data_IF_986519907353
#
_entry.id   IF_986519907353
#
_cell.length_a   1.000
_cell.length_b   1.000
_cell.length_c   1.000
_cell.angle_alpha   90.00
_cell.angle_beta   90.00
_cell.angle_gamma   90.00
#
_symmetry.space_group_name_H-M   'P 1'
#
loop_
_entity.id
_entity.type
_entity.pdbx_description
1 polymer ?
#
# COMPACT_ATOMS: atom_id res chain seq x y z
N UNK A 1 27.70 3.77 -9.82
CA UNK A 1 27.63 2.11 -8.90
C UNK A 1 28.31 2.52 -7.08
N UNK A 2 26.82 2.67 -6.46
CA UNK A 2 27.28 2.75 -4.93
C UNK A 2 27.73 1.41 -4.31
N UNK A 3 28.65 1.24 -3.19
CA UNK A 3 29.39 0.59 -2.77
C UNK A 3 28.13 -0.09 -2.07
N UNK A 4 28.40 -1.42 -1.93
CA UNK A 4 26.88 -2.37 -0.98
C UNK A 4 27.34 -1.53 0.45
N UNK A 5 26.68 -0.94 0.71
CA UNK A 5 26.30 -0.59 1.76
C UNK A 5 26.18 -1.77 2.87
N UNK A 6 26.70 -2.58 3.38
CA UNK A 6 25.87 -3.50 4.13
C UNK A 6 25.23 -2.91 5.21
N UNK A 7 23.45 -3.20 5.23
CA UNK A 7 22.51 -3.06 6.15
C UNK A 7 23.30 -3.29 7.91
N UNK A 8 23.03 -2.74 8.21
CA UNK A 8 23.60 -2.79 9.89
C UNK A 8 22.44 -3.17 10.42
N UNK A 9 23.00 -4.26 11.35
CA UNK A 9 22.20 -5.28 12.38
C UNK A 9 22.39 -5.15 13.80
N UNK A 10 21.48 -5.66 14.05
CA UNK A 10 21.43 -5.66 15.97
C UNK A 10 22.58 -6.09 16.39
N UNK A 11 23.63 -5.52 17.39
CA UNK A 11 25.07 -5.93 17.72
C UNK A 11 26.51 -5.39 17.01
N UNK A 12 25.78 -4.95 15.86
CA UNK A 12 27.07 -3.73 14.72
C UNK A 12 27.42 -2.56 15.05
N UNK A 13 28.20 -2.35 14.94
CA UNK A 13 28.78 -0.77 15.68
C UNK A 13 29.27 0.06 14.02
N UNK A 14 29.77 1.44 14.50
CA UNK A 14 30.29 2.30 13.43
C UNK A 14 29.77 3.06 12.37
N UNK A 15 29.55 3.48 11.22
CA UNK A 15 29.46 4.59 10.65
C UNK A 15 28.05 4.34 10.01
N UNK A 16 27.37 2.85 9.55
CA UNK A 16 26.74 2.90 9.20
C UNK A 16 25.60 2.98 10.05
N UNK A 17 25.72 2.99 11.68
CA UNK A 17 24.98 2.67 12.27
C UNK A 17 24.59 4.29 13.48
N UNK A 18 26.17 4.95 12.99
CA UNK A 18 25.96 6.36 13.22
C UNK A 18 25.03 7.06 12.44
N UNK A 19 24.89 7.15 10.74
CA UNK A 19 23.99 7.07 10.18
C UNK A 19 22.26 6.86 9.93
N UNK A 20 22.37 5.85 10.53
CA UNK A 20 20.84 5.02 11.34
C UNK A 20 20.73 5.91 12.24
N UNK A 21 21.15 6.35 13.49
CA UNK A 21 21.16 7.23 14.44
C UNK A 21 20.94 8.50 13.87
N UNK A 22 21.50 8.71 13.34
CA UNK A 22 21.01 10.40 12.61
C UNK A 22 19.79 10.71 12.03
N UNK A 23 19.60 9.78 11.04
CA UNK A 23 18.05 9.31 10.59
C UNK A 23 17.16 9.30 11.20
N UNK A 24 17.04 8.39 12.27
CA UNK A 24 16.15 7.81 12.94
C UNK A 24 15.72 9.42 14.29
N UNK A 25 16.88 9.98 14.93
CA UNK A 25 16.67 11.17 15.11
C UNK A 25 15.91 12.29 14.50
N UNK A 26 16.53 12.46 12.72
CA UNK A 26 15.77 13.42 12.51
C UNK A 26 14.48 12.68 11.88
N UNK A 27 14.05 11.95 11.98
CA UNK A 27 12.61 11.25 11.27
C UNK A 27 12.09 11.33 13.10
N UNK A 28 12.39 11.66 14.14
CA UNK A 28 11.86 12.01 15.47
C UNK A 28 11.87 10.66 16.14
N UNK A 29 12.54 9.75 15.96
CA UNK A 29 12.24 8.87 16.40
C UNK A 29 14.05 8.79 17.25
N UNK A 30 13.64 9.33 18.10
CA UNK A 30 15.05 9.66 19.49
C UNK A 30 16.00 8.25 20.06
N UNK A 31 17.03 7.74 19.85
CA UNK A 31 17.79 7.17 19.95
C UNK A 31 18.66 7.28 21.54
N UNK A 32 18.94 6.79 22.62
CA UNK A 32 19.59 7.11 23.77
C UNK A 32 20.99 7.43 23.28
N UNK A 33 21.63 8.66 24.18
CA UNK A 33 22.47 9.19 23.75
C UNK A 33 23.75 8.16 24.20
N UNK A 34 23.71 7.14 25.08
CA UNK A 34 24.62 6.20 25.25
C UNK A 34 24.87 5.13 23.77
N UNK A 35 23.99 4.90 23.12
CA UNK A 35 24.32 3.98 21.79
C UNK A 35 24.27 4.91 21.03
N UNK A 36 24.19 6.47 20.90
CA UNK A 36 24.43 7.43 19.68
C UNK A 36 26.09 7.46 20.43
N UNK A 37 26.73 7.56 21.44
CA UNK A 37 28.07 8.12 21.21
C UNK A 37 28.99 6.44 21.22
N UNK A 38 28.39 5.26 21.62
CA UNK A 38 29.17 4.09 21.28
C UNK A 38 28.76 3.65 20.12
N UNK A 39 28.05 4.43 19.24
CA UNK A 39 27.91 4.16 17.85
C UNK A 39 27.74 2.50 17.57
N UNK A 40 26.19 2.38 18.58
CA UNK A 40 26.22 0.90 18.69
C UNK A 40 25.11 0.65 18.34
N UNK A 41 24.23 -0.43 17.57
CA UNK A 41 23.28 -1.12 17.39
C UNK A 41 22.11 -1.82 18.26
N UNK A 42 22.23 -1.06 19.84
CA UNK A 42 21.74 -1.57 20.63
C UNK A 42 20.40 -1.77 20.63
N UNK A 43 19.82 -2.30 22.06
CA UNK A 43 18.35 -2.23 22.34
C UNK A 43 17.00 -0.91 21.90
N UNK A 44 17.92 0.17 22.40
CA UNK A 44 17.01 1.11 22.13
C UNK A 44 16.86 1.69 20.27
N UNK A 45 18.25 1.62 19.62
CA UNK A 45 18.17 1.70 18.38
C UNK A 45 16.81 0.70 17.83
N UNK A 46 17.00 -0.46 18.16
CA UNK A 46 15.76 -1.54 17.57
C UNK A 46 14.37 -0.77 18.04
N UNK A 47 14.03 -0.31 18.87
CA UNK A 47 12.88 0.17 19.77
C UNK A 47 12.34 1.25 18.47
N UNK A 48 13.63 2.30 18.52
CA UNK A 48 13.05 2.79 17.58
C UNK A 48 13.66 3.11 15.86
N UNK A 49 13.59 1.60 15.34
CA UNK A 49 13.69 1.71 13.90
C UNK A 49 12.13 0.29 14.48
N UNK A 50 11.93 -0.18 15.42
CA UNK A 50 9.93 -0.69 15.53
C UNK A 50 9.19 0.51 15.65
N UNK A 51 8.94 1.54 16.26
CA UNK A 51 8.70 2.81 16.54
C UNK A 51 8.48 3.53 15.03
N UNK A 52 9.66 3.76 14.27
CA UNK A 52 9.56 4.04 13.03
C UNK A 52 8.94 3.53 12.46
N UNK A 53 9.02 2.14 12.10
CA UNK A 53 8.20 0.98 10.74
C UNK A 53 6.79 0.87 11.66
N UNK A 54 6.59 1.32 12.57
CA UNK A 54 5.13 0.68 12.67
C UNK A 54 4.63 2.95 12.00
N UNK A 55 4.88 3.31 12.79
CA UNK A 55 4.54 5.11 12.23
C UNK A 55 4.40 5.19 10.88
N UNK A 56 4.88 4.00 10.20
CA UNK A 56 5.64 4.67 8.63
C UNK A 56 4.37 3.29 7.48
N UNK A 57 3.94 2.40 8.87
CA UNK A 57 3.31 1.48 8.27
C UNK A 57 4.06 0.37 7.04
N UNK A 58 5.32 0.15 7.51
CA UNK A 58 6.13 -0.60 7.33
C UNK A 58 5.98 -1.92 8.36
N UNK A 59 6.95 -3.32 7.80
CA UNK A 59 6.81 -3.96 8.61
C UNK A 59 7.91 -3.95 9.70
N UNK A 60 7.04 -4.34 10.68
CA UNK A 60 7.53 -4.36 11.96
C UNK A 60 8.96 -5.50 12.64
N UNK A 61 9.79 -5.70 11.55
CA UNK A 61 11.02 -6.38 11.79
C UNK A 61 11.96 -6.23 12.27
N UNK A 62 11.80 -4.56 12.66
CA UNK A 62 13.25 -4.18 13.19
C UNK A 62 14.61 -4.22 12.86
N UNK A 63 14.43 -4.97 11.41
CA UNK A 63 15.87 -4.63 10.63
C UNK A 63 15.90 -3.60 9.94
N UNK A 64 17.25 -3.25 9.60
CA UNK A 64 17.03 -2.05 9.05
C UNK A 64 17.59 -2.45 7.19
N UNK A 65 16.56 -2.78 6.84
CA UNK A 65 16.23 -3.48 5.29
C UNK A 65 15.75 -2.54 4.11
N UNK A 66 16.57 -2.96 2.61
CA UNK A 66 16.15 -1.49 1.66
C UNK A 66 14.72 -0.81 1.94
N UNK A 67 14.23 -1.59 2.43
CA UNK A 67 12.74 -0.67 2.53
C UNK A 67 12.56 0.04 3.67
N UNK A 68 13.17 -0.01 4.55
CA UNK A 68 13.46 0.77 5.60
C UNK A 68 14.20 1.97 5.87
N UNK A 69 15.24 1.35 5.41
CA UNK A 69 16.70 2.93 4.51
C UNK A 69 16.16 3.41 3.54
N UNK A 70 15.22 2.76 2.90
CA UNK A 70 14.34 4.31 1.64
C UNK A 70 13.32 4.81 2.30
N UNK A 71 12.52 4.49 3.36
CA UNK A 71 11.67 5.24 4.04
C UNK A 71 12.43 6.50 4.84
N UNK A 72 13.21 5.73 5.93
CA UNK A 72 14.25 6.83 6.30
C UNK A 72 14.77 7.77 6.07
N UNK A 73 15.23 7.57 4.36
CA UNK A 73 15.75 8.94 3.35
C UNK A 73 14.79 9.86 3.16
N UNK A 74 13.27 9.28 2.59
CA UNK A 74 12.22 9.94 2.25
C UNK A 74 11.85 10.50 3.31
N UNK A 75 11.49 10.17 4.83
CA UNK A 75 11.52 11.26 5.83
C UNK A 75 12.00 12.16 6.41
N UNK A 76 13.28 12.34 6.13
CA UNK A 76 14.11 12.85 6.45
C UNK A 76 14.39 14.37 5.44
N UNK A 77 13.58 14.10 4.14
CA UNK A 77 13.22 15.46 3.25
C UNK A 77 12.33 15.98 3.62
N UNK A 78 12.09 17.65 3.83
CA UNK A 78 11.17 18.41 3.90
C UNK A 78 10.94 19.55 2.44
N UNK A 79 9.19 19.37 2.87
CA UNK A 79 8.88 20.02 1.45
C UNK A 79 9.60 21.28 1.78
N UNK A 80 10.72 22.02 0.75
CA UNK A 80 11.07 23.22 0.57
C UNK A 80 12.46 22.99 0.68
N UNK A 81 13.27 21.66 0.96
CA UNK A 81 14.59 21.22 1.09
C UNK A 81 15.59 21.02 -0.06
N UNK A 82 14.49 21.24 -1.12
CA UNK A 82 15.20 21.13 -2.51
C UNK A 82 13.86 21.49 -3.44
N UNK A 83 14.46 21.75 -4.85
CA UNK A 83 13.74 22.77 -5.93
C UNK A 83 12.97 20.75 -6.27
N UNK A 84 11.73 20.90 -6.50
CA UNK A 84 11.03 19.47 -6.96
C UNK A 84 10.96 19.56 -8.58
N UNK A 85 10.99 19.32 -9.33
CA UNK A 85 10.02 19.29 -10.73
C UNK A 85 10.80 17.73 -11.51
N UNK A 86 10.15 17.46 -12.84
CA UNK A 86 10.34 16.53 -13.39
C UNK A 86 11.24 16.00 -13.88
N UNK A 87 11.25 14.76 -12.79
CA UNK A 87 13.37 14.30 -13.14
C UNK A 87 13.34 12.89 -13.96
N UNK A 88 14.07 12.67 -14.87
CA UNK A 88 14.05 11.02 -15.35
C UNK A 88 14.43 9.81 -14.02
N UNK A 89 14.94 10.23 -13.55
CA UNK A 89 14.99 9.61 -11.96
C UNK A 89 13.73 9.84 -10.73
N UNK A 90 12.95 10.54 -11.31
CA UNK A 90 11.90 10.71 -10.37
C UNK A 90 12.36 11.66 -9.29
N UNK A 91 11.52 12.48 -8.33
CA UNK A 91 12.40 12.60 -6.98
C UNK A 91 11.07 11.82 -5.83
N UNK A 92 11.69 11.50 -5.06
CA UNK A 92 10.78 10.84 -4.30
C UNK A 92 11.01 11.09 -2.62
N UNK A 93 9.49 11.01 -2.00
CA UNK A 93 10.08 11.58 -0.52
C UNK A 93 8.43 12.53 0.31
N UNK A 94 8.63 12.52 1.61
CA UNK A 94 7.31 12.99 1.90
C UNK A 94 7.42 14.49 1.74
N UNK A 95 8.64 15.13 1.21
CA UNK A 95 8.68 16.51 0.61
C UNK A 95 7.50 16.86 -0.57
N UNK A 96 7.57 15.55 -0.93
CA UNK A 96 6.64 15.19 -3.05
C UNK A 96 5.56 15.22 -2.16
N UNK A 97 4.88 14.21 -1.24
CA UNK A 97 3.56 13.40 -0.69
C UNK A 97 3.31 14.68 -0.48
N UNK A 98 3.73 15.84 0.19
CA UNK A 98 3.51 17.35 1.03
C UNK A 98 2.47 18.27 -0.12
N UNK A 99 3.87 18.10 -1.20
CA UNK A 99 3.37 18.95 -2.21
C UNK A 99 2.27 18.43 -3.35
N UNK A 100 2.18 17.16 -3.17
CA UNK A 100 1.13 16.78 -4.09
C UNK A 100 -0.47 16.54 -3.27
N UNK A 101 -0.07 16.72 -2.08
CA UNK A 101 -1.53 16.54 -0.75
C UNK A 101 -1.86 18.09 -1.11
N UNK A 102 -1.04 19.14 -0.95
CA UNK A 102 -1.01 20.86 -1.10
C UNK A 102 -1.71 21.27 -2.13
N UNK A 103 -0.88 20.51 -3.81
CA UNK A 103 -2.12 20.99 -4.69
C UNK A 103 -3.25 20.22 -4.73
N UNK A 104 -3.48 19.00 -4.42
CA UNK A 104 -4.98 18.56 -4.33
C UNK A 104 -5.74 18.63 -3.44
N UNK A 105 -5.38 19.54 -2.12
CA UNK A 105 -6.13 20.60 -1.71
C UNK A 105 -6.82 21.77 -2.25
N UNK A 106 -6.24 22.21 -2.96
CA UNK A 106 -6.49 23.61 -4.09
C UNK A 106 -6.88 23.51 -5.02
N UNK A 107 -7.70 22.29 -5.19
CA UNK A 107 -7.95 21.61 -6.49
C UNK A 107 -6.73 21.41 -7.89
N UNK A 108 -6.49 20.99 -7.82
CA UNK A 108 -4.91 21.10 -8.30
C UNK A 108 -4.70 19.25 -8.76
N UNK A 109 -4.89 18.67 -9.67
CA UNK A 109 -4.72 17.23 -10.07
C UNK A 109 -3.32 16.80 -9.97
N UNK A 110 -2.64 16.35 -9.17
CA UNK A 110 -1.61 16.15 -8.84
C UNK A 110 -1.45 14.36 -8.95
N UNK A 111 -2.53 13.93 -9.41
CA UNK A 111 -2.06 12.09 -9.49
C UNK A 111 -2.66 11.92 -8.30
N UNK A 112 -1.99 10.00 -7.58
CA UNK A 112 -1.94 9.44 -6.76
C UNK A 112 -1.09 10.46 -5.60
N UNK A 113 -1.25 10.57 -4.24
CA UNK A 113 -0.56 11.14 -3.16
C UNK A 113 0.38 9.91 -2.89
N UNK A 114 0.97 9.68 -4.09
CA UNK A 114 2.36 8.44 -4.08
C UNK A 114 3.58 9.11 -3.46
N UNK A 115 4.22 10.48 -3.11
CA UNK A 115 5.38 10.64 -2.88
C UNK A 115 5.92 10.37 -4.52
N UNK A 116 5.71 9.97 -5.69
CA UNK A 116 6.65 10.37 -6.51
C UNK A 116 6.31 11.42 -7.93
N UNK A 117 7.31 12.25 -7.60
CA UNK A 117 7.08 13.29 -8.81
C UNK A 117 7.02 13.44 -9.97
N UNK A 118 5.79 12.75 -10.77
CA UNK A 118 5.64 11.72 -12.11
C UNK A 118 4.98 13.21 -12.76
N UNK A 119 4.17 12.79 -13.88
CA UNK A 119 4.18 13.64 -14.60
C UNK A 119 2.62 14.68 -14.44
N UNK A 120 1.75 13.65 -13.34
CA UNK A 120 0.65 14.27 -13.38
C UNK A 120 0.87 15.40 -11.92
N UNK A 121 1.64 15.13 -11.20
CA UNK A 121 2.69 16.01 -10.45
C UNK A 121 3.19 17.67 -11.11
N UNK A 122 3.89 17.16 -12.18
CA UNK A 122 4.43 18.39 -13.42
C UNK A 122 3.53 19.35 -13.40
N UNK A 123 2.41 18.47 -14.22
CA UNK A 123 0.99 18.97 -14.61
C UNK A 123 0.54 20.01 -14.13
N UNK A 124 0.14 19.81 -12.51
CA UNK A 124 -0.45 20.03 -11.21
C UNK A 124 0.28 21.56 -10.80
N UNK A 125 1.95 20.98 -11.09
CA UNK A 125 2.66 22.55 -10.44
C UNK A 125 2.09 23.19 -11.51
N UNK A 126 2.64 23.37 -13.08
CA UNK A 126 2.37 24.00 -14.00
C UNK A 126 0.85 24.77 -14.01
N UNK A 127 -0.36 23.65 -13.61
CA UNK A 127 -1.55 24.93 -13.94
C UNK A 127 -1.57 25.33 -12.30
N UNK A 128 -1.56 25.28 -11.24
CA UNK A 128 -1.07 25.56 -9.94
C UNK A 128 -0.28 27.68 -10.57
N UNK A 129 0.82 27.52 -11.25
CA UNK A 129 1.87 28.49 -11.12
C UNK A 129 1.04 29.41 -12.21
N UNK A 130 0.24 29.07 -12.99
CA UNK A 130 -0.42 29.61 -14.13
C UNK A 130 -1.90 30.22 -13.25
N UNK A 131 -2.50 29.84 -12.83
CA UNK A 131 -3.50 30.35 -12.02
C UNK A 131 -3.45 31.25 -10.60
N UNK A 132 -2.06 31.14 -10.30
CA UNK A 132 -1.03 32.23 -9.36
C UNK A 132 -0.54 33.15 -9.53
N UNK A 133 -0.29 33.30 -10.76
CA UNK A 133 -0.03 34.57 -11.83
C UNK A 133 1.93 34.22 -11.49
N UNK A 134 2.39 32.80 -11.39
CA UNK A 134 4.03 32.85 -11.38
C UNK A 134 4.60 32.41 -12.98
N UNK A 135 5.66 32.19 -12.06
CA UNK A 135 6.25 31.57 -14.04
C UNK A 135 6.07 30.35 -13.84
N UNK A 136 5.56 29.84 -14.90
CA UNK A 136 4.79 28.49 -15.73
C UNK A 136 6.26 27.49 -15.49
N UNK A 137 7.20 27.32 -14.74
CA UNK A 137 8.16 26.99 -15.41
C UNK A 137 8.51 25.25 -14.94
N UNK A 138 6.73 24.58 -14.42
CA UNK A 138 6.88 23.14 -13.48
C UNK A 138 7.91 23.09 -12.90
N UNK A 139 8.40 24.01 -11.68
CA UNK A 139 9.23 23.97 -10.50
C UNK A 139 8.88 24.15 -9.32
N UNK A 140 8.83 23.43 -8.58
CA UNK A 140 8.12 23.66 -7.43
C UNK A 140 8.87 24.06 -6.26
N UNK A 141 10.26 25.64 -6.92
CA UNK A 141 10.74 26.28 -5.73
C UNK A 141 10.09 26.84 -4.92
N UNK A 142 10.92 28.06 -4.40
CA UNK A 142 10.43 28.94 -2.52
C UNK A 142 9.35 29.95 -3.25
N UNK A 143 9.07 30.05 -4.23
CA UNK A 143 7.78 31.37 -4.87
C UNK A 143 6.41 30.21 -4.95
N UNK A 144 7.15 28.68 -5.91
CA UNK A 144 5.56 28.36 -5.20
C UNK A 144 4.72 27.91 -4.29
N UNK A 145 5.93 27.16 -3.17
CA UNK A 145 5.87 27.05 -2.51
C UNK A 145 5.07 28.16 -1.20
N UNK A 146 5.46 29.57 -1.45
CA UNK A 146 4.89 30.86 -0.80
C UNK A 146 3.18 31.12 -1.10
N UNK A 147 3.15 30.42 -2.68
CA UNK A 147 1.91 31.03 -3.47
C UNK A 147 0.89 29.22 -2.36
N UNK A 148 1.99 28.01 -2.31
CA UNK A 148 0.78 26.92 -1.74
C UNK A 148 0.28 26.79 -0.11
N UNK A 149 1.39 27.71 0.26
CA UNK A 149 1.18 27.82 2.09
C UNK A 149 0.30 28.92 2.18
N UNK A 150 0.31 30.25 1.26
CA UNK A 150 -0.85 31.55 1.49
C UNK A 150 -2.37 31.13 1.38
N UNK A 151 -2.53 30.28 0.22
CA UNK A 151 -3.62 29.18 -0.18
C UNK A 151 -4.00 28.49 0.63
N UNK A 152 -3.40 27.47 1.46
CA UNK A 152 -3.94 26.54 2.18
C UNK A 152 -4.28 27.01 2.91
N UNK A 153 -3.69 28.13 4.25
CA UNK A 153 -4.31 29.12 5.29
C UNK A 153 -5.70 29.63 5.16
N UNK A 154 -6.55 29.34 3.97
CA UNK A 154 -7.42 29.53 3.52
C UNK A 154 -8.62 28.92 3.39
N UNK A 155 -7.86 27.40 3.28
CA UNK A 155 -9.45 26.50 2.75
C UNK A 155 -9.14 25.14 4.02
N UNK A 156 -10.37 25.07 4.54
CA UNK A 156 -10.70 24.24 5.86
C UNK A 156 -11.09 23.17 5.42
N UNK A 157 -10.43 21.85 5.42
CA UNK A 157 -11.46 20.67 5.82
C UNK A 157 -11.46 20.02 4.29
N UNK A 158 -10.81 19.49 3.21
CA UNK A 158 -11.18 19.24 1.78
C UNK A 158 -10.61 17.85 1.71
N UNK A 159 -11.34 16.99 1.56
CA UNK A 159 -10.87 15.22 0.65
C UNK A 159 -9.87 16.04 -0.61
N UNK A 160 -8.47 15.32 -0.91
CA UNK A 160 -7.85 16.17 -1.74
C UNK A 160 -8.35 15.23 -2.99
N UNK A 161 -8.52 16.39 -4.24
CA UNK A 161 -8.98 15.59 -5.65
C UNK A 161 -8.33 14.14 -5.83
N UNK A 162 -7.24 14.00 -5.60
CA UNK A 162 -6.62 12.56 -5.73
C UNK A 162 -8.23 11.39 -5.18
N UNK A 163 -8.81 11.93 -4.16
CA UNK A 163 -9.12 10.68 -3.35
C UNK A 163 -10.65 11.04 -3.90
N UNK A 164 -11.20 11.96 -4.21
CA UNK A 164 -12.23 12.63 -5.19
C UNK A 164 -12.59 11.35 -6.50
N UNK A 165 -11.81 12.01 -7.16
CA UNK A 165 -11.49 11.43 -8.53
C UNK A 165 -10.88 10.06 -8.67
N UNK A 166 -10.38 9.14 -7.63
CA UNK A 166 -10.58 7.34 -7.27
C UNK A 166 -11.84 7.37 -6.55
N UNK A 167 -12.41 7.88 -6.03
CA UNK A 167 -14.11 7.43 -5.75
C UNK A 167 -14.88 7.58 -7.13
N UNK A 168 -15.07 8.88 -7.70
CA UNK A 168 -15.75 8.85 -8.99
C UNK A 168 -15.18 7.51 -9.91
N UNK A 169 -13.95 7.03 -10.64
CA UNK A 169 -13.74 6.36 -10.88
C UNK A 169 -14.32 4.92 -10.44
N UNK A 170 -14.11 5.06 -9.06
CA UNK A 170 -14.85 3.54 -8.85
C UNK A 170 -16.86 3.57 -8.92
N UNK A 171 -16.99 4.66 -9.05
CA UNK A 171 -18.75 4.60 -9.00
C UNK A 171 -18.88 4.98 -10.80
N UNK A 172 -17.94 4.99 -11.20
CA UNK A 172 -18.41 5.33 -12.93
C UNK A 172 -17.75 3.69 -13.56
N UNK A 173 -17.12 2.87 -12.84
CA UNK A 173 -16.69 1.46 -13.75
C UNK A 173 -17.29 0.72 -13.15
N UNK A 174 -18.59 0.46 -12.71
CA UNK A 174 -19.16 -1.24 -12.80
C UNK A 174 -19.69 -1.50 -13.75
N UNK A 175 -18.43 -2.73 -13.58
CA UNK A 175 -18.07 -3.13 -14.68
C UNK A 175 -18.29 -4.95 -14.76
N UNK A 176 -19.11 -5.40 -15.48
CA UNK A 176 -18.56 -6.78 -15.81
C UNK A 176 -17.55 -7.04 -15.47
N UNK A 177 -17.02 -8.09 -14.39
CA UNK A 177 -15.65 -8.67 -14.70
C UNK A 177 -15.00 -9.36 -16.31
N UNK A 178 -15.85 -9.28 -17.12
CA UNK A 178 -15.50 -9.66 -18.69
C UNK A 178 -15.16 -8.64 -19.65
N UNK A 179 -13.94 -9.09 -20.46
CA UNK A 179 -13.19 -7.98 -20.99
C UNK A 179 -12.26 -6.89 -19.61
N UNK A 180 -12.10 -7.16 -18.93
CA UNK A 180 -11.63 -6.52 -17.77
C UNK A 180 -9.89 -7.06 -17.76
N UNK A 181 -8.92 -6.22 -17.68
CA UNK A 181 -7.72 -6.48 -17.54
C UNK A 181 -7.38 -6.35 -16.27
N UNK A 182 -6.81 -7.57 -15.47
CA UNK A 182 -6.56 -8.20 -14.30
C UNK A 182 -5.07 -8.46 -14.38
N UNK A 183 -4.15 -7.85 -13.51
CA UNK A 183 -2.51 -8.12 -12.99
C UNK A 183 -2.67 -8.94 -11.44
N UNK A 184 -2.70 -9.91 -11.27
CA UNK A 184 -1.83 -10.95 -10.55
C UNK A 184 -0.20 -11.20 -10.18
N UNK A 185 0.17 -11.15 -9.33
CA UNK A 185 1.32 -11.28 -8.75
C UNK A 185 1.96 -12.08 -7.66
N UNK A 186 2.66 -12.69 -7.75
CA UNK A 186 3.09 -13.67 -6.56
C UNK A 186 4.85 -13.37 -6.38
N UNK A 187 5.26 -13.57 -4.86
CA UNK A 187 6.42 -13.19 -4.26
C UNK A 187 6.91 -14.63 -4.00
N UNK A 188 7.01 -15.49 -4.71
CA UNK A 188 7.44 -16.67 -4.46
C UNK A 188 6.35 -17.45 -3.87
N UNK A 189 6.58 -18.76 -3.73
CA UNK A 189 5.57 -20.10 -2.34
C UNK A 189 4.35 -19.95 -3.52
N UNK A 190 3.17 -19.57 -3.85
CA UNK A 190 2.48 -18.56 -4.29
C UNK A 190 1.83 -19.05 -5.73
N UNK A 191 2.59 -19.45 -6.41
CA UNK A 191 2.34 -19.66 -7.80
C UNK A 191 1.37 -20.69 -7.71
N UNK A 192 0.83 -21.83 -7.05
CA UNK A 192 -0.08 -22.88 -7.40
C UNK A 192 -1.28 -22.15 -7.23
N UNK A 193 -1.98 -21.32 -6.15
CA UNK A 193 -3.02 -20.44 -6.26
C UNK A 193 -3.20 -19.88 -6.92
N UNK A 194 -1.69 -18.46 -7.27
CA UNK A 194 -2.08 -17.78 -8.32
C UNK A 194 -2.75 -17.77 -9.36
N UNK A 195 -1.91 -19.54 -10.02
CA UNK A 195 -2.50 -20.02 -11.54
C UNK A 195 -4.16 -20.95 -11.26
N UNK A 196 -4.67 -21.29 -10.10
CA UNK A 196 -6.15 -21.39 -9.65
C UNK A 196 -6.43 -20.13 -9.74
N UNK A 197 -6.39 -18.68 -9.01
CA UNK A 197 -7.19 -17.94 -9.10
C UNK A 197 -7.33 -17.09 -10.88
N UNK A 198 -5.89 -17.16 -11.03
CA UNK A 198 -5.94 -16.49 -12.80
C UNK A 198 -7.31 -17.10 -13.91
N UNK A 199 -7.05 -18.94 -13.87
CA UNK A 199 -7.87 -19.78 -13.98
C UNK A 199 -9.18 -19.31 -14.19
N UNK A 200 -9.67 -19.07 -12.41
CA UNK A 200 -11.50 -18.89 -12.21
C UNK A 200 -11.34 -17.47 -13.04
N UNK A 201 -10.72 -16.31 -12.51
CA UNK A 201 -11.13 -15.22 -13.46
C UNK A 201 -10.62 -15.18 -15.14
N UNK A 202 -10.00 -15.97 -15.34
CA UNK A 202 -10.14 -15.84 -17.22
C UNK A 202 -11.39 -17.28 -17.33
N UNK A 203 -12.09 -17.65 -16.70
CA UNK A 203 -13.01 -18.48 -17.23
C UNK A 203 -14.64 -17.35 -16.66
N UNK A 204 -14.29 -16.85 -16.34
CA UNK A 204 -15.23 -15.19 -15.86
C UNK A 204 -14.80 -14.39 -16.76
N UNK A 205 -14.11 -14.62 -17.97
CA UNK A 205 -14.34 -13.62 -19.31
C UNK A 205 -12.62 -12.53 -18.70
N UNK A 206 -12.44 -12.41 -17.72
CA UNK A 206 -11.19 -11.50 -17.67
C UNK A 206 -9.64 -11.84 -18.57
N UNK A 207 -9.17 -10.75 -19.08
CA UNK A 207 -7.95 -10.99 -19.18
C UNK A 207 -7.01 -11.00 -18.10
N UNK A 208 -6.44 -11.78 -17.43
CA UNK A 208 -5.40 -11.95 -16.37
C UNK A 208 -3.80 -11.87 -16.86
N UNK A 209 -3.27 -11.12 -16.61
CA UNK A 209 -1.75 -10.86 -16.75
C UNK A 209 -1.09 -11.54 -15.30
N UNK A 210 -0.47 -12.74 -15.52
CA UNK A 210 0.22 -13.32 -14.07
C UNK A 210 1.79 -12.66 -14.03
N UNK A 211 2.21 -12.57 -12.88
CA UNK A 211 3.23 -12.01 -12.77
C UNK A 211 4.37 -12.69 -11.70
N UNK A 212 5.01 -13.19 -12.05
CA UNK A 212 5.99 -13.59 -11.17
C UNK A 212 7.54 -13.06 -11.07
N UNK A 213 7.88 -12.38 -10.26
CA UNK A 213 9.04 -11.47 -9.83
C UNK A 213 9.66 -11.01 -8.43
N UNK A 214 10.22 -11.57 -8.08
CA UNK A 214 10.55 -11.31 -6.57
C UNK A 214 10.95 -9.57 -6.35
N UNK A 215 11.02 -8.57 -7.63
CA UNK A 215 10.47 -6.90 -7.31
C UNK A 215 9.76 -6.18 -7.54
N UNK A 216 8.62 -5.75 -6.61
CA UNK A 216 7.96 -5.25 -6.36
C UNK A 216 7.98 -4.15 -7.41
N UNK A 217 9.03 -3.14 -7.74
CA UNK A 217 9.07 -2.21 -8.57
C UNK A 217 8.51 -2.56 -10.31
N UNK A 218 8.53 -4.45 -10.30
CA UNK A 218 8.31 -4.86 -11.84
C UNK A 218 6.83 -5.10 -12.22
N UNK A 219 6.62 -5.68 -10.88
CA UNK A 219 5.11 -5.84 -10.71
C UNK A 219 4.73 -4.77 -10.98
N UNK A 220 4.53 -3.62 -10.33
CA UNK A 220 3.90 -2.35 -10.48
C UNK A 220 3.96 -1.72 -12.09
N UNK A 221 4.86 -1.46 -12.29
CA UNK A 221 5.68 -0.88 -14.07
C UNK A 221 4.90 -2.04 -14.94
N UNK A 222 5.21 -2.93 -14.79
CA UNK A 222 4.40 -3.79 -15.52
C UNK A 222 2.46 -4.11 -15.81
N UNK A 223 2.05 -3.70 -14.21
CA UNK A 223 0.63 -3.81 -14.50
C UNK A 223 0.12 -2.12 -14.45
N UNK A 224 1.25 -1.51 -14.60
CA UNK A 224 0.62 -0.03 -15.25
C UNK A 224 0.78 -0.08 -16.93
N UNK A 225 1.84 -0.95 -17.24
CA UNK A 225 1.86 -0.55 -18.83
C UNK A 225 0.82 -1.58 -19.35
N UNK A 226 0.24 -2.60 -18.72
CA UNK A 226 -0.97 -3.67 -19.01
C UNK A 226 -2.07 -2.81 -19.58
N UNK A 227 -2.02 -1.56 -18.20
CA UNK A 227 -3.38 -0.99 -18.06
C UNK A 227 -4.88 -1.93 -17.31
N UNK A 228 -4.11 -2.63 -16.52
CA UNK A 228 -4.81 -3.49 -15.43
C UNK A 228 -5.61 -2.26 -14.72
N UNK A 229 -6.91 -3.04 -14.91
CA UNK A 229 -8.38 -2.22 -13.58
C UNK A 229 -7.65 -2.28 -12.41
N UNK A 230 -6.98 -3.54 -11.75
CA UNK A 230 -6.22 -3.82 -10.29
C UNK A 230 -5.17 -4.79 -10.61
N UNK A 231 -4.62 -4.38 -9.27
CA UNK A 231 -3.65 -5.21 -8.86
C UNK A 231 -3.81 -6.36 -7.76
N UNK A 232 -3.93 -7.34 -7.62
CA UNK A 232 -3.55 -8.57 -6.26
C UNK A 232 -2.11 -8.96 -6.31
N UNK A 233 -1.36 -8.67 -4.96
CA UNK A 233 -0.01 -9.32 -5.03
C UNK A 233 -0.53 -10.47 -4.03
N UNK A 234 -0.03 -11.41 -4.21
CA UNK A 234 -0.25 -13.05 -3.20
C UNK A 234 1.76 -13.65 -2.90
N UNK A 235 1.49 -13.64 -1.41
CA UNK A 235 2.78 -14.41 -0.60
C UNK A 235 2.47 -15.12 0.69
N UNK A 236 2.84 -15.95 0.25
CA UNK A 236 2.60 -17.14 1.52
C UNK A 236 3.64 -16.84 2.30
N UNK A 237 3.83 -16.55 3.68
CA UNK A 237 4.95 -15.84 4.83
C UNK A 237 4.13 -17.32 5.93
N UNK A 238 5.35 -17.31 6.48
CA UNK A 238 5.55 -17.96 8.48
C UNK A 238 5.39 -17.17 9.51
N UNK A 239 3.79 -17.21 9.74
CA UNK A 239 2.83 -16.13 9.66
C UNK A 239 1.59 -17.50 10.99
N UNK A 240 0.92 -16.26 11.76
CA UNK A 240 -0.13 -16.87 12.48
C UNK A 240 -1.71 -16.55 11.82
N UNK A 241 -1.53 -15.46 11.08
CA UNK A 241 -2.68 -15.25 10.52
C UNK A 241 -2.03 -14.55 9.02
N UNK A 242 -3.66 -14.68 8.33
CA UNK A 242 -3.62 -13.51 6.86
C UNK A 242 -3.45 -11.97 7.25
N UNK A 243 -3.03 -11.39 6.76
CA UNK A 243 -2.79 -9.91 6.30
C UNK A 243 -3.39 -9.50 4.76
N UNK A 244 -4.09 -8.14 4.73
CA UNK A 244 -4.50 -8.06 3.15
C UNK A 244 -3.92 -6.27 3.77
N UNK A 245 -3.32 -6.28 2.70
CA UNK A 245 -2.68 -4.92 3.19
C UNK A 245 -3.65 -3.62 1.72
N UNK A 246 -3.44 -2.64 1.76
CA UNK A 246 -4.31 -1.69 0.79
C UNK A 246 -3.06 -0.34 1.24
N UNK A 247 -2.54 0.32 -0.23
CA UNK A 247 -2.02 1.82 -0.07
C UNK A 247 -2.65 2.90 0.96
N UNK A 248 -2.12 3.36 2.06
CA UNK A 248 -2.83 4.14 2.74
C UNK A 248 -1.52 5.17 3.43
N UNK A 249 -1.51 6.70 3.31
CA UNK A 249 -0.40 7.41 4.10
C UNK A 249 -1.54 7.91 5.21
N UNK A 250 -0.44 9.30 6.15
CA UNK A 250 -1.67 9.75 6.80
C UNK A 250 -2.57 10.37 6.48
N UNK A 251 -2.46 11.17 5.11
CA UNK A 251 -3.37 12.25 4.18
C UNK A 251 -3.90 11.71 3.55
N UNK A 252 -3.80 9.93 3.20
CA UNK A 252 -4.13 9.92 1.77
C UNK A 252 -4.48 7.95 2.12
N UNK A 253 -5.86 7.82 1.22
CA UNK A 253 -6.19 6.51 1.43
C UNK A 253 -6.77 5.81 -0.47
N UNK A 254 -5.67 4.75 -0.63
CA UNK A 254 -6.95 4.54 -1.60
C UNK A 254 -8.00 3.75 -1.76
N UNK A 255 -9.11 4.31 -2.36
CA UNK A 255 -10.41 4.06 -1.40
C UNK A 255 -10.85 2.57 -2.22
N UNK A 256 -10.44 2.36 -3.70
CA UNK A 256 -10.48 0.83 -4.56
C UNK A 256 -9.60 -0.14 -3.60
N UNK A 257 -8.08 0.10 -3.21
CA UNK A 257 -7.69 -0.56 -2.87
C UNK A 257 -8.48 -0.89 -1.26
N UNK A 258 -8.60 0.00 -0.33
CA UNK A 258 -9.12 -0.22 0.93
C UNK A 258 -10.24 -1.31 0.78
N UNK A 259 -11.29 -0.87 -0.23
CA UNK A 259 -12.65 -1.88 -0.20
C UNK A 259 -12.44 -3.11 -1.06
N UNK A 260 -11.23 -3.21 -2.35
CA UNK A 260 -11.12 -4.48 -2.28
C UNK A 260 -10.21 -5.29 -1.08
N UNK A 261 -9.24 -4.98 -0.50
CA UNK A 261 -8.66 -5.54 1.05
C UNK A 261 -9.95 -6.45 1.79
N UNK A 262 -10.79 -4.74 1.97
CA UNK A 262 -12.06 -5.22 2.36
C UNK A 262 -12.73 -7.10 2.40
N UNK A 263 -13.30 -6.88 1.05
CA UNK A 263 -13.83 -7.99 0.48
C UNK A 263 -12.92 -9.16 0.50
N UNK A 264 -11.43 -8.79 0.14
CA UNK A 264 -10.57 -10.18 0.39
C UNK A 264 -10.42 -10.97 1.44
N UNK A 265 -10.39 -9.99 2.57
CA UNK A 265 -10.08 -10.63 4.13
C UNK A 265 -11.17 -11.24 4.56
N UNK A 266 -12.81 -10.56 4.11
CA UNK A 266 -14.23 -11.47 4.51
C UNK A 266 -14.32 -12.66 4.15
N UNK A 267 -13.46 -12.87 2.37
CA UNK A 267 -13.50 -13.85 1.76
C UNK A 267 -12.87 -14.96 2.17
N UNK A 268 -11.36 -14.81 2.74
CA UNK A 268 -10.76 -15.20 3.15
C UNK A 268 -11.26 -16.18 4.88
N UNK A 269 -11.93 -15.23 5.30
CA UNK A 269 -12.39 -15.20 7.18
C UNK A 269 -13.17 -16.32 6.50
N UNK A 270 -14.04 -16.16 5.89
CA UNK A 270 -15.18 -16.88 5.12
C UNK A 270 -14.72 -18.32 5.22
N UNK A 271 -13.55 -18.58 4.36
CA UNK A 271 -13.27 -19.81 4.20
C UNK A 271 -12.53 -21.08 5.36
N UNK A 272 -11.86 -20.43 6.32
CA UNK A 272 -11.28 -20.85 7.24
C UNK A 272 -12.26 -20.80 8.92
N UNK A 273 -13.36 -20.10 8.92
CA UNK A 273 -14.88 -20.33 9.60
C UNK A 273 -15.07 -21.74 9.37
N UNK A 274 -15.35 -21.76 7.92
CA UNK A 274 -15.93 -23.05 7.52
C UNK A 274 -15.13 -24.40 8.21
N UNK A 275 -13.98 -24.55 7.80
CA UNK A 275 -12.92 -25.63 8.01
C UNK A 275 -13.01 -26.27 9.57
N UNK A 276 -13.28 -24.87 10.52
CA UNK A 276 -13.24 -25.48 11.56
C UNK A 276 -14.39 -25.75 12.29
N UNK A 277 -16.08 -25.44 12.01
CA UNK A 277 -17.15 -26.27 11.51
C UNK A 277 -17.05 -27.90 11.48
N UNK A 278 -16.42 -27.96 10.04
CA UNK A 278 -16.02 -29.88 9.92
C UNK A 278 -15.43 -30.51 10.75
N UNK A 279 -14.53 -29.62 11.98
CA UNK A 279 -13.48 -30.87 12.80
C UNK A 279 -14.46 -31.37 14.42
N UNK A 280 -15.71 -30.47 14.25
CA UNK A 280 -16.29 -31.46 15.22
C UNK A 280 -15.93 -31.44 16.76
N UNK A 281 -15.19 -30.66 17.04
CA UNK A 281 -15.04 -30.05 18.53
C UNK A 281 -15.88 -29.39 18.96
N UNK A 282 -16.38 -29.87 20.21
CA UNK A 282 -17.69 -28.46 20.84
C UNK A 282 -16.64 -27.52 21.57
N UNK A 283 -17.74 -26.26 21.20
CA UNK A 283 -17.07 -24.79 21.36
C UNK A 283 -17.04 -25.25 23.29
N UNK A 284 -16.15 -24.63 23.85
CA UNK A 284 -15.76 -23.90 25.09
C UNK A 284 -15.28 -22.37 24.62
N UNK A 285 -15.45 -21.78 26.15
CA UNK A 285 -15.23 -20.04 26.22
C UNK A 285 -14.61 -19.78 25.70
N UNK A 286 -13.25 -20.73 25.64
CA UNK A 286 -11.72 -20.06 25.36
C UNK A 286 -11.71 -20.40 23.93
N UNK A 287 -12.25 -20.94 22.78
CA UNK A 287 -12.46 -20.66 21.76
C UNK A 287 -12.90 -19.13 21.49
N UNK A 288 -13.61 -18.37 21.68
CA UNK A 288 -14.17 -16.94 21.48
C UNK A 288 -12.45 -16.16 21.33
N UNK A 289 -11.93 -16.44 22.68
CA UNK A 289 -10.55 -15.72 22.37
C UNK A 289 -9.70 -15.64 21.42
N UNK A 290 -9.50 -17.52 20.83
CA UNK A 290 -8.78 -17.72 19.94
C UNK A 290 -9.61 -17.11 18.40
N UNK A 291 -10.94 -17.67 18.29
CA UNK A 291 -11.68 -16.54 17.04
C UNK A 291 -11.42 -15.57 16.32
N UNK A 292 -10.55 -14.54 17.81
CA UNK A 292 -10.38 -13.22 17.02
C UNK A 292 -8.90 -13.19 16.98
N UNK A 293 -8.39 -14.16 17.09
CA UNK A 293 -6.70 -13.96 16.89
C UNK A 293 -6.44 -14.62 15.28
N UNK A 294 -7.67 -15.42 14.64
CA UNK A 294 -7.63 -15.79 13.68
C UNK A 294 -8.15 -15.14 12.00
N UNK A 295 -8.94 -13.73 12.46
CA UNK A 295 -9.53 -13.00 11.18
C UNK A 295 -8.24 -12.78 10.52
N UNK A 296 -8.45 -12.46 9.57
CA UNK A 296 -7.64 -11.51 8.57
C UNK A 296 -7.34 -10.14 8.70
N UNK A 297 -6.09 -9.63 8.91
CA UNK A 297 -6.34 -8.32 9.30
C UNK A 297 -5.87 -7.53 8.07
N UNK A 298 -6.51 -6.10 7.96
CA UNK A 298 -6.82 -5.25 7.17
C UNK A 298 -5.78 -4.02 7.65
N UNK A 299 -4.70 -4.13 6.59
CA UNK A 299 -3.58 -3.32 7.03
C UNK A 299 -2.79 -2.11 5.58
N UNK A 300 -3.44 -0.86 6.46
CA UNK A 300 -2.91 0.78 5.86
C UNK A 300 -1.49 0.27 5.79
N UNK A 301 -0.75 0.07 4.41
CA UNK A 301 0.31 0.36 3.95
C UNK A 301 0.93 1.09 3.07
N UNK A 302 2.33 1.38 3.14
CA UNK A 302 2.86 2.29 2.43
C UNK A 302 3.81 0.99 1.20
N UNK A 303 4.27 -0.21 1.28
CA UNK A 303 4.93 -1.00 0.47
C UNK A 303 4.62 -0.17 -1.10
N UNK A 304 5.95 -0.64 -1.81
CA UNK A 304 6.17 -0.34 -3.29
C UNK A 304 5.79 -0.26 -4.04
N UNK A 305 5.08 -1.26 -4.35
CA UNK A 305 3.95 -2.24 -5.45
C UNK A 305 2.61 -1.26 -4.92
N UNK A 306 2.44 -1.07 -3.90
CA UNK A 306 0.91 -0.75 -3.23
C UNK A 306 0.98 0.83 -3.85
N UNK A 307 2.64 1.28 -3.84
CA UNK A 307 2.69 2.90 -4.03
C UNK A 307 2.61 3.06 -5.25
N UNK A 308 3.32 2.78 -6.43
CA UNK A 308 3.45 2.87 -7.44
C UNK A 308 2.59 2.60 -8.84
N UNK A 309 1.76 1.36 -8.35
CA UNK A 309 0.37 0.88 -9.08
C UNK A 309 -0.47 2.36 -8.94
N UNK A 310 -1.01 2.50 -10.63
CA UNK A 310 -2.04 3.59 -11.10
C UNK A 310 -3.79 3.16 -10.81
N UNK A 311 -3.42 1.85 -10.64
CA UNK A 311 -5.00 0.99 -10.33
C UNK A 311 -4.83 0.92 -8.68
N UNK A 312 -6.34 0.47 -8.02
CA UNK A 312 -6.60 -0.14 -6.86
C UNK A 312 -5.91 -1.64 -6.90
N UNK A 313 -5.11 -1.79 -5.80
CA UNK A 313 -4.15 -2.42 -5.57
C UNK A 313 -4.19 -3.19 -4.18
N UNK A 314 -3.93 -4.17 -3.91
CA UNK A 314 -3.80 -5.07 -2.80
C UNK A 314 -2.56 -5.76 -2.72
N UNK A 315 -2.24 -6.31 -1.43
CA UNK A 315 -0.84 -7.30 -1.04
C UNK A 315 -1.64 -8.71 -0.26
N UNK A 316 -1.80 -9.58 -0.57
CA UNK A 316 -2.51 -10.48 0.50
C UNK A 316 -1.58 -11.83 0.96
N UNK A 317 -0.85 -11.42 2.21
CA UNK A 317 0.20 -12.22 2.68
C UNK A 317 -0.73 -12.81 3.44
N UNK A 318 -0.47 -14.38 3.11
CA UNK A 318 -1.01 -15.64 3.70
C UNK A 318 -0.57 -16.56 4.76
N UNK A 319 -1.08 -16.98 5.63
CA UNK A 319 -0.44 -18.00 6.54
C UNK A 319 -1.38 -18.68 7.29
N UNK A 320 -1.26 -19.45 8.03
CA UNK A 320 -0.14 -20.01 7.93
C UNK A 320 0.35 -20.98 7.35
N UNK A 321 1.34 -21.13 6.27
CA UNK A 321 1.23 -22.24 4.63
C UNK A 321 1.18 -22.94 4.67
N UNK A 322 1.15 -24.26 5.43
CA UNK A 322 0.62 -25.64 5.77
C UNK A 322 -1.21 -25.51 5.76
N UNK A 323 -1.39 -24.32 6.34
CA UNK A 323 -3.46 -24.85 5.93
C UNK A 323 -3.62 -23.86 4.12
N UNK A 324 -2.86 -22.67 4.36
CA UNK A 324 -3.23 -22.44 2.19
C UNK A 324 -2.55 -23.10 1.27
N UNK A 325 -1.81 -24.15 1.60
CA UNK A 325 -1.33 -24.99 0.75
C UNK A 325 -2.33 -26.05 0.36
N UNK A 326 -3.23 -26.69 1.84
CA UNK A 326 -3.98 -27.38 1.86
C UNK A 326 -5.41 -26.92 1.32
N UNK A 327 -6.14 -25.68 1.29
CA UNK A 327 -6.78 -24.93 1.30
C UNK A 327 -6.54 -24.32 -0.36
N UNK A 328 -6.13 -24.47 -1.16
CA UNK A 328 -5.64 -23.83 -2.42
C UNK A 328 -6.55 -23.78 -2.87
N UNK A 329 -7.69 -24.53 -3.50
CA UNK A 329 -8.33 -24.18 -4.50
C UNK A 329 -10.00 -23.75 -3.89
N UNK A 330 -9.80 -23.94 -2.44
CA UNK A 330 -10.97 -22.74 -1.41
C UNK A 330 -10.74 -21.44 -1.68
N UNK A 331 -9.48 -21.28 -1.15
CA UNK A 331 -9.02 -19.42 -1.11
C UNK A 331 -9.14 -18.97 -2.31
N UNK A 332 -8.26 -19.63 -4.03
CA UNK A 332 -8.67 -19.06 -5.04
C UNK A 332 -9.80 -18.75 -5.41
N UNK A 333 -10.87 -19.98 -5.09
CA UNK A 333 -12.40 -19.60 -5.30
C UNK A 333 -13.34 -18.14 -4.65
N UNK A 334 -12.48 -17.92 -3.11
CA UNK A 334 -13.10 -16.90 -2.03
C UNK A 334 -12.07 -15.50 -3.01
N UNK A 335 -10.87 -15.58 -3.47
CA UNK A 335 -10.64 -14.86 -3.89
C UNK A 335 -11.30 -14.16 -5.13
N UNK A 336 -11.43 -15.22 -6.28
CA UNK A 336 -12.09 -14.74 -7.18
C UNK A 336 -13.12 -14.41 -7.20
N UNK A 337 -14.16 -14.65 -6.28
CA UNK A 337 -15.64 -14.03 -5.27
C UNK A 337 -15.60 -12.86 -5.00
N UNK A 338 -14.32 -12.66 -4.33
CA UNK A 338 -14.05 -11.22 -3.80
C UNK A 338 -13.86 -9.92 -4.53
N UNK A 339 -13.29 -10.72 -5.90
CA UNK A 339 -12.26 -9.72 -7.00
C UNK A 339 -13.98 -9.44 -8.07
N UNK A 340 -14.66 -10.29 -7.93
CA UNK A 340 -15.86 -10.14 -8.78
C UNK A 340 -16.84 -9.18 -8.24
N UNK A 341 -17.32 -9.60 -6.98
CA UNK A 341 -18.02 -8.97 -6.38
C UNK A 341 -17.62 -7.64 -6.03
N UNK A 342 -16.68 -6.97 -5.91
CA UNK A 342 -15.72 -5.81 -5.88
C UNK A 342 -15.94 -5.35 -7.33
N UNK A 343 -15.64 -5.78 -8.27
CA UNK A 343 -15.68 -5.13 -9.83
C UNK A 343 -17.10 -4.80 -10.42
N UNK A 344 -18.09 -5.64 -9.33
CA UNK A 344 -19.64 -5.30 -10.24
C UNK A 344 -20.10 -4.20 -8.91
N UNK A 345 -19.66 -4.03 -7.77
CA UNK A 345 -19.82 -2.77 -7.11
C UNK A 345 -18.48 -2.12 -6.12
N UNK A 346 -17.71 -1.57 -7.25
CA UNK A 346 -16.10 -1.23 -6.26
C UNK A 346 -16.38 0.43 -5.64
N UNK A 347 -17.45 0.75 -5.65
CA UNK A 347 -17.65 2.16 -4.70
C UNK A 347 -18.47 1.45 -3.35
N UNK A 348 -18.98 0.31 -2.93
CA UNK A 348 -19.16 -0.04 -1.62
C UNK A 348 -18.54 -0.11 -0.39
N UNK A 349 -19.70 0.44 0.25
CA UNK A 349 -18.72 0.54 1.82
C UNK A 349 -18.72 -0.75 2.89
N UNK A 350 -17.56 -1.11 2.58
CA UNK A 350 -17.39 -2.17 3.47
C UNK A 350 -18.06 -2.34 4.81
N UNK A 351 -17.80 -0.90 5.97
CA UNK A 351 -18.13 -0.74 6.91
C UNK A 351 -19.81 -0.63 7.04
N UNK A 352 -20.16 0.53 6.22
CA UNK A 352 -21.38 0.74 6.46
C UNK A 352 -22.90 0.02 5.51
N UNK A 353 -22.19 -0.66 4.51
CA UNK A 353 -23.28 -1.59 4.07
C UNK A 353 -22.51 -3.09 3.52
N UNK A 354 -22.44 -4.15 4.42
CA UNK A 354 -21.88 -5.53 4.71
C UNK A 354 -22.65 -6.52 3.17
N UNK A 355 -21.71 -6.89 2.41
CA UNK A 355 -22.46 -7.72 1.27
C UNK A 355 -24.01 -8.76 2.04
N UNK A 356 -25.03 -8.33 1.46
CA UNK A 356 -26.23 -8.22 1.92
C UNK A 356 -25.72 -10.10 1.14
N UNK A 357 -26.22 -11.51 1.51
CA UNK A 357 -26.43 -12.33 0.74
C UNK A 357 -27.49 -12.35 0.06
N UNK A 358 -27.12 -12.63 -0.99
CA UNK A 358 -28.46 -12.50 -2.05
C UNK A 358 -29.15 -13.69 -1.99
N UNK A 359 -30.07 -13.94 -1.14
CA UNK A 359 -31.16 -14.74 -1.49
C UNK A 359 -31.62 -15.15 -2.51
N UNK A 360 -31.31 -16.11 -3.57
CA UNK A 360 -31.68 -16.68 -4.56
C UNK A 360 -33.07 -17.09 -3.76
N UNK A 361 -34.12 -16.50 -4.58
CA UNK A 361 -35.41 -16.83 -4.11
C UNK A 361 -36.10 -17.25 -6.18
N UNK A 362 -36.32 -18.13 -5.78
CA UNK A 362 -36.07 -19.35 -7.06
C UNK A 362 -37.83 -18.68 -7.13
N UNK A 363 -38.50 -18.57 -8.67
CA UNK A 363 -39.14 -18.41 -9.53
C UNK A 363 -40.44 -17.41 -8.98
#
# INVERSE_FOLDING_TARGET
MYPAVTSPHPGDRGASVQELHRRLNEAGHQVDSREVKSTEFGADTSRALLAFQAERSLEETGLFDEQTHSALVEAGVRLGDRHLYLHTQMFRGDDVSDLQLHLGNLGFDAGKIDGIFGPDTAAAVVDFQRNVGLATDGIAGPQTLRGLRHLLGRTADHRPVAQIRELELLRQSNSELRDQRLAIGHFGGAAALTSALARILRAAGAYVLELDHPDETIHASTANNFGAAMYMGIQIENGSYNRISYFATESFQSEGGFRLAHRCADALDAVFALDQSKSGTPTSKEHQSEQKAQSSTREARRNEILRRTRMPAVMCTLAPPATIVLATAEVATALASAITGWMANPAADPVNNPPTSRETRPL
#
